data_IF_495473343813
#
_entry.id   IF_495473343813
#
_cell.length_a   1.000
_cell.length_b   1.000
_cell.length_c   1.000
_cell.angle_alpha   90.00
_cell.angle_beta   90.00
_cell.angle_gamma   90.00
#
_symmetry.space_group_name_H-M   'P 1'
#
loop_
_entity.id
_entity.type
_entity.pdbx_description
1 polymer ?
#
# COMPACT_ATOMS: atom_id res chain seq x y z
N UNK A 1 -6.04 -24.22 -24.77
CA UNK A 1 -7.42 -24.39 -24.51
C UNK A 1 -7.70 -26.16 -23.91
N UNK A 2 -6.93 -27.22 -24.04
CA UNK A 2 -6.96 -28.15 -23.44
C UNK A 2 -6.88 -27.88 -21.84
N UNK A 3 -5.95 -27.39 -21.64
CA UNK A 3 -5.36 -26.64 -20.41
C UNK A 3 -7.03 -25.94 -19.70
N UNK A 4 -7.97 -24.80 -20.47
CA UNK A 4 -8.60 -24.22 -19.77
C UNK A 4 -9.61 -25.43 -19.59
N UNK A 5 -9.85 -26.16 -20.32
CA UNK A 5 -10.82 -27.61 -20.18
C UNK A 5 -10.83 -28.23 -18.96
N UNK A 6 -9.40 -28.47 -18.51
CA UNK A 6 -9.29 -29.19 -17.42
C UNK A 6 -9.28 -28.76 -15.81
N UNK A 7 -9.19 -26.49 -15.79
CA UNK A 7 -9.42 -25.80 -15.12
C UNK A 7 -10.91 -26.10 -14.65
N UNK A 8 -11.71 -25.97 -15.93
CA UNK A 8 -12.92 -25.74 -15.79
C UNK A 8 -13.42 -27.20 -14.98
N UNK A 9 -13.43 -28.44 -15.14
CA UNK A 9 -13.67 -29.73 -15.45
C UNK A 9 -13.07 -29.71 -13.55
N UNK A 10 -12.22 -29.50 -12.93
CA UNK A 10 -11.67 -29.37 -11.70
C UNK A 10 -12.15 -28.83 -10.81
N UNK A 11 -12.50 -27.39 -11.74
CA UNK A 11 -13.82 -26.46 -10.35
C UNK A 11 -15.20 -27.06 -10.28
N UNK A 12 -15.71 -27.64 -11.30
CA UNK A 12 -17.14 -28.45 -11.29
C UNK A 12 -17.19 -29.44 -10.21
N UNK A 13 -15.74 -30.40 -9.93
CA UNK A 13 -15.90 -31.05 -9.49
C UNK A 13 -15.46 -30.62 -8.09
N UNK A 14 -14.72 -29.61 -7.96
CA UNK A 14 -14.82 -29.25 -6.43
C UNK A 14 -15.74 -28.65 -5.75
N UNK A 15 -16.38 -27.72 -6.68
CA UNK A 15 -18.22 -27.26 -6.27
C UNK A 15 -18.78 -28.48 -6.19
N UNK A 16 -18.98 -29.30 -6.46
CA UNK A 16 -19.58 -30.45 -6.31
C UNK A 16 -19.55 -31.41 -4.87
N UNK A 17 -18.25 -31.36 -4.38
CA UNK A 17 -17.48 -31.55 -3.07
C UNK A 17 -17.88 -30.75 -1.54
N UNK A 18 -17.58 -29.61 -2.21
CA UNK A 18 -17.83 -28.17 -1.19
C UNK A 18 -19.97 -28.38 -1.08
N UNK A 19 -20.09 -28.39 -2.09
CA UNK A 19 -21.89 -28.69 -1.86
C UNK A 19 -22.54 -29.94 -1.23
N UNK A 20 -21.73 -31.02 -1.27
CA UNK A 20 -21.89 -31.93 -0.42
C UNK A 20 -21.70 -32.17 0.80
N UNK A 21 -20.48 -31.71 0.63
CA UNK A 21 -20.17 -31.45 2.44
C UNK A 21 -20.97 -30.31 3.42
N UNK A 22 -21.40 -29.16 2.56
CA UNK A 22 -22.24 -28.27 3.12
C UNK A 22 -23.67 -28.94 3.73
N UNK A 23 -24.11 -29.51 2.66
CA UNK A 23 -25.45 -30.25 2.35
C UNK A 23 -25.47 -31.31 3.74
N UNK A 24 -24.13 -32.09 4.26
CA UNK A 24 -23.73 -33.07 5.50
C UNK A 24 -23.71 -32.02 6.90
N UNK A 25 -23.01 -31.02 6.41
CA UNK A 25 -23.00 -29.85 7.47
C UNK A 25 -24.43 -29.24 8.00
N UNK A 26 -25.42 -29.27 7.48
CA UNK A 26 -26.74 -28.49 7.52
C UNK A 26 -27.37 -29.42 8.14
N UNK A 27 -27.59 -30.91 8.20
CA UNK A 27 -28.50 -31.73 8.86
C UNK A 27 -28.53 -31.69 10.61
N UNK A 28 -27.98 -30.85 10.83
CA UNK A 28 -28.28 -30.73 12.14
C UNK A 28 -27.67 -29.46 13.00
N UNK A 29 -28.03 -28.54 13.49
CA UNK A 29 -27.45 -27.27 14.02
C UNK A 29 -26.10 -27.68 14.65
N UNK A 30 -24.98 -26.68 14.35
CA UNK A 30 -23.58 -26.88 14.77
C UNK A 30 -23.23 -26.27 16.38
N UNK A 31 -24.24 -26.00 17.21
CA UNK A 31 -24.56 -25.14 18.90
C UNK A 31 -23.97 -26.37 19.50
N UNK A 32 -23.03 -26.36 20.40
CA UNK A 32 -22.33 -27.41 21.60
C UNK A 32 -23.61 -27.26 22.62
N UNK A 33 -24.13 -26.58 23.11
CA UNK A 33 -25.46 -26.65 23.96
C UNK A 33 -26.20 -27.41 23.69
N UNK A 34 -27.09 -27.65 22.30
CA UNK A 34 -27.88 -28.81 21.79
C UNK A 34 -27.48 -29.74 21.37
N UNK A 35 -26.23 -30.09 21.31
CA UNK A 35 -25.48 -31.41 21.36
C UNK A 35 -25.31 -31.65 22.68
N UNK A 36 -24.75 -31.37 23.42
CA UNK A 36 -25.01 -31.26 25.15
C UNK A 36 -26.05 -32.06 25.31
N UNK A 37 -27.78 -31.12 25.26
CA UNK A 37 -28.73 -31.66 25.65
C UNK A 37 -29.66 -32.66 25.30
N UNK A 38 -28.80 -32.96 24.01
CA UNK A 38 -28.97 -34.48 23.28
C UNK A 38 -28.24 -35.61 23.95
N UNK A 39 -26.88 -35.55 24.22
CA UNK A 39 -26.21 -36.45 24.63
C UNK A 39 -26.56 -36.61 26.05
N UNK A 40 -27.56 -35.89 27.05
CA UNK A 40 -27.53 -36.19 28.18
C UNK A 40 -29.34 -37.06 28.02
N UNK A 41 -30.05 -36.63 27.11
CA UNK A 41 -31.22 -37.39 26.64
C UNK A 41 -30.69 -39.19 26.21
N UNK A 42 -29.85 -38.32 25.21
CA UNK A 42 -29.49 -40.27 25.34
C UNK A 42 -28.62 -40.89 26.18
N UNK A 43 -28.10 -40.18 27.03
CA UNK A 43 -28.00 -40.86 28.40
C UNK A 43 -28.78 -41.39 29.24
N UNK A 44 -29.66 -40.56 29.26
CA UNK A 44 -30.94 -41.12 30.36
C UNK A 44 -31.90 -42.23 28.99
N UNK A 45 -31.90 -41.63 27.85
CA UNK A 45 -32.51 -42.96 27.25
C UNK A 45 -31.80 -44.39 27.15
N UNK A 46 -31.00 -44.60 27.29
CA UNK A 46 -29.98 -45.90 27.69
C UNK A 46 -29.90 -46.11 28.59
N UNK A 47 -29.94 -45.54 29.72
CA UNK A 47 -29.94 -45.92 30.81
C UNK A 47 -31.26 -45.93 31.46
N UNK A 48 -32.90 -45.86 30.91
CA UNK A 48 -33.35 -45.75 31.34
C UNK A 48 -34.06 -47.39 32.06
N UNK A 49 -33.71 -48.27 31.57
CA UNK A 49 -34.18 -49.48 32.50
C UNK A 49 -33.75 -49.27 33.41
N UNK A 50 -32.41 -49.59 33.59
CA UNK A 50 -31.59 -49.23 34.97
C UNK A 50 -32.14 -48.16 36.27
N UNK A 51 -32.45 -47.19 35.65
CA UNK A 51 -33.21 -45.57 36.29
C UNK A 51 -34.80 -46.24 36.89
N UNK A 52 -35.54 -46.91 35.89
CA UNK A 52 -36.54 -47.80 36.58
C UNK A 52 -36.09 -48.27 37.70
N UNK A 53 -35.35 -49.66 37.25
CA UNK A 53 -35.32 -50.68 38.48
C UNK A 53 -34.53 -49.36 40.04
N UNK A 54 -34.04 -48.55 39.82
CA UNK A 54 -33.47 -48.29 41.13
C UNK A 54 -34.49 -47.56 41.52
N UNK A 55 -35.25 -46.39 40.63
CA UNK A 55 -36.14 -45.52 41.14
C UNK A 55 -37.12 -46.68 42.20
N UNK A 56 -37.69 -47.75 41.16
CA UNK A 56 -38.81 -48.90 41.89
C UNK A 56 -38.30 -49.25 43.22
N UNK A 57 -36.79 -49.46 43.51
CA UNK A 57 -36.53 -50.01 44.42
C UNK A 57 -36.11 -49.10 45.74
N UNK A 58 -36.18 -47.70 45.56
CA UNK A 58 -36.31 -46.47 46.21
C UNK A 58 -37.51 -46.59 46.74
N UNK A 59 -38.56 -46.27 45.98
CA UNK A 59 -39.93 -46.27 46.23
C UNK A 59 -40.59 -47.44 46.95
N UNK A 60 -40.28 -49.00 46.56
CA UNK A 60 -40.46 -50.04 47.53
C UNK A 60 -39.93 -49.80 48.81
N UNK A 61 -38.60 -49.34 49.06
CA UNK A 61 -37.54 -49.24 50.29
C UNK A 61 -38.22 -47.96 51.42
N UNK A 62 -39.20 -46.99 50.82
CA UNK A 62 -39.82 -46.04 51.37
C UNK A 62 -41.18 -46.06 51.60
N UNK A 63 -41.95 -46.97 50.98
CA UNK A 63 -43.44 -47.30 51.63
C UNK A 63 -43.98 -48.60 51.38
N UNK A 64 -42.97 -49.86 51.84
CA UNK A 64 -42.88 -51.01 52.29
C UNK A 64 -43.48 -50.71 53.55
N UNK A 65 -45.14 -51.66 53.28
CA UNK A 65 -46.10 -51.63 54.40
C UNK A 65 -45.88 -52.57 55.56
N UNK A 66 -44.35 -53.07 55.66
CA UNK A 66 -44.20 -53.63 57.13
C UNK A 66 -42.78 -52.86 57.70
N UNK A 67 -41.88 -52.37 56.74
CA UNK A 67 -41.64 -51.96 57.20
C UNK A 67 -40.81 -50.73 56.70
N UNK A 68 -40.82 -49.80 55.39
CA UNK A 68 -40.94 -48.33 55.37
C UNK A 68 -40.83 -47.36 56.04
N UNK A 69 -40.23 -46.08 56.25
CA UNK A 69 -40.23 -44.79 56.81
C UNK A 69 -41.67 -44.28 57.15
N UNK A 70 -42.67 -44.27 56.01
CA UNK A 70 -43.76 -43.95 55.86
C UNK A 70 -44.44 -44.93 57.20
N UNK A 71 -44.67 -45.82 57.28
CA UNK A 71 -45.53 -47.03 58.06
C UNK A 71 -44.26 -46.96 59.56
N UNK A 72 -43.28 -46.78 59.88
CA UNK A 72 -42.31 -46.71 61.20
C UNK A 72 -42.99 -44.90 61.40
N UNK A 73 -43.13 -43.97 60.94
CA UNK A 73 -43.57 -43.01 61.12
C UNK A 73 -44.78 -43.02 61.94
N UNK A 74 -45.60 -43.86 60.45
CA UNK A 74 -47.30 -43.76 61.19
C UNK A 74 -47.22 -44.57 62.78
N UNK A 75 -46.46 -45.43 62.58
CA UNK A 75 -46.37 -46.28 63.89
C UNK A 75 -46.10 -45.38 65.17
N UNK A 76 -44.85 -44.33 65.15
CA UNK A 76 -44.62 -43.68 65.98
C UNK A 76 -45.57 -42.21 66.81
N UNK A 77 -46.76 -42.28 65.40
CA UNK A 77 -46.93 -40.50 66.51
C UNK A 77 -48.24 -41.74 67.85
N UNK A 78 -48.87 -42.75 67.81
CA UNK A 78 -49.30 -42.86 68.65
C UNK A 78 -48.55 -42.80 70.26
N UNK A 79 -47.50 -43.02 69.86
CA UNK A 79 -46.45 -42.75 71.33
C UNK A 79 -46.12 -41.62 71.87
N UNK A 80 -46.30 -40.77 70.44
CA UNK A 80 -45.46 -39.17 71.03
C UNK A 80 -46.74 -38.57 71.38
N UNK A 81 -48.24 -38.96 71.20
CA UNK A 81 -49.46 -38.67 71.81
C UNK A 81 -49.48 -38.93 73.27
N UNK A 82 -48.67 -40.47 73.67
CA UNK A 82 -49.28 -40.66 74.78
C UNK A 82 -47.74 -39.69 75.78
N UNK A 83 -46.82 -39.51 75.30
CA UNK A 83 -45.60 -38.91 75.60
C UNK A 83 -45.93 -37.15 75.89
N UNK A 84 -46.40 -36.51 74.93
CA UNK A 84 -46.97 -35.39 75.10
C UNK A 84 -48.45 -35.61 76.47
N UNK A 85 -49.20 -36.20 76.30
CA UNK A 85 -49.89 -36.37 77.69
C UNK A 85 -49.50 -36.41 79.13
N UNK A 86 -48.21 -36.93 79.35
CA UNK A 86 -47.12 -36.86 80.00
C UNK A 86 -46.46 -35.69 80.66
N UNK A 87 -45.47 -35.17 79.63
CA UNK A 87 -44.93 -34.19 79.71
C UNK A 87 -44.82 -33.34 78.19
N UNK A 88 -45.61 -32.45 78.37
CA UNK A 88 -45.69 -30.96 77.16
C UNK A 88 -44.19 -30.80 76.20
N UNK A 89 -43.24 -30.54 77.01
CA UNK A 89 -41.79 -30.58 76.57
C UNK A 89 -41.52 -31.44 75.20
N UNK A 90 -42.29 -32.62 75.35
CA UNK A 90 -41.79 -33.74 74.30
C UNK A 90 -43.00 -33.04 73.10
N UNK A 91 -43.39 -32.03 72.58
CA UNK A 91 -44.22 -31.81 71.33
C UNK A 91 -43.42 -31.59 70.41
N UNK A 92 -42.14 -30.94 70.40
CA UNK A 92 -41.48 -31.14 69.51
C UNK A 92 -41.34 -32.33 68.51
N UNK A 93 -40.56 -33.59 69.42
CA UNK A 93 -40.70 -34.48 68.68
C UNK A 93 -41.71 -35.01 67.77
N UNK A 94 -43.50 -34.60 67.82
CA UNK A 94 -44.38 -34.79 67.16
C UNK A 94 -44.46 -33.80 66.39
N UNK A 95 -43.67 -32.76 66.20
CA UNK A 95 -43.66 -32.00 65.23
C UNK A 95 -42.64 -32.22 64.36
N UNK A 96 -41.53 -32.89 64.81
CA UNK A 96 -40.55 -33.33 64.12
C UNK A 96 -40.66 -34.12 63.00
N UNK A 97 -41.65 -35.69 63.26
CA UNK A 97 -42.10 -36.33 63.06
C UNK A 97 -43.12 -36.41 62.39
N UNK A 98 -44.04 -35.29 61.96
CA UNK A 98 -44.83 -34.77 61.10
C UNK A 98 -43.86 -34.41 59.90
N UNK A 99 -43.08 -33.55 60.40
CA UNK A 99 -41.92 -32.83 58.65
C UNK A 99 -41.65 -33.93 58.38
N UNK A 100 -41.23 -35.17 58.80
CA UNK A 100 -39.85 -35.99 58.11
C UNK A 100 -41.29 -37.17 57.35
N UNK A 101 -42.23 -36.88 58.04
CA UNK A 101 -43.31 -37.53 56.79
C UNK A 101 -43.78 -36.92 55.73
N UNK A 102 -43.84 -35.16 55.94
CA UNK A 102 -44.00 -34.67 54.49
C UNK A 102 -42.98 -34.80 53.60
N UNK A 103 -41.71 -34.41 54.18
CA UNK A 103 -40.78 -35.19 53.60
C UNK A 103 -40.39 -36.13 52.59
N UNK A 104 -40.78 -36.94 53.38
CA UNK A 104 -41.02 -38.39 52.93
C UNK A 104 -41.77 -38.39 51.87
N UNK A 105 -43.04 -37.92 51.78
CA UNK A 105 -44.42 -37.99 50.81
C UNK A 105 -43.72 -36.91 49.61
N UNK A 106 -43.08 -35.79 49.70
CA UNK A 106 -42.66 -35.37 48.54
C UNK A 106 -41.36 -35.74 47.68
N UNK A 107 -40.94 -37.02 48.25
CA UNK A 107 -39.89 -37.58 47.69
C UNK A 107 -40.21 -38.77 46.64
N UNK A 108 -41.34 -39.40 47.47
CA UNK A 108 -42.12 -40.52 47.03
C UNK A 108 -42.76 -39.94 45.60
N UNK A 109 -43.48 -38.63 45.88
CA UNK A 109 -44.42 -38.04 44.67
C UNK A 109 -43.37 -37.15 43.91
N UNK A 110 -42.24 -36.96 43.97
CA UNK A 110 -40.86 -36.98 42.97
C UNK A 110 -40.55 -38.43 41.70
N UNK A 111 -40.69 -39.05 42.73
CA UNK A 111 -39.65 -40.53 42.50
C UNK A 111 -41.15 -40.95 41.14
N UNK A 112 -42.63 -41.03 42.02
CA UNK A 112 -43.48 -41.47 41.08
C UNK A 112 -43.41 -40.75 39.71
N UNK A 113 -43.25 -39.09 40.04
CA UNK A 113 -43.53 -38.79 38.52
C UNK A 113 -41.92 -38.83 37.71
N UNK A 114 -41.42 -38.82 38.35
CA UNK A 114 -39.57 -39.35 37.83
C UNK A 114 -39.61 -40.45 37.05
N UNK A 115 -40.75 -41.44 37.58
CA UNK A 115 -40.73 -42.86 36.61
C UNK A 115 -41.93 -42.18 35.76
N UNK A 116 -43.08 -41.74 35.48
CA UNK A 116 -43.74 -41.27 34.51
C UNK A 116 -43.03 -40.44 33.56
N UNK A 117 -41.93 -39.67 33.89
CA UNK A 117 -41.57 -39.07 32.21
C UNK A 117 -40.20 -39.88 32.54
N UNK A 118 -39.96 -41.12 32.58
CA UNK A 118 -39.11 -42.13 31.80
C UNK A 118 -39.25 -42.51 30.98
N UNK A 119 -41.04 -42.52 31.03
CA UNK A 119 -40.97 -43.50 29.21
C UNK A 119 -41.00 -42.57 27.88
N UNK A 120 -39.95 -43.02 27.45
CA UNK A 120 -39.37 -42.61 25.53
C UNK A 120 -40.31 -43.27 24.62
N UNK A 121 -41.00 -42.39 24.04
CA UNK A 121 -41.40 -42.84 22.30
C UNK A 121 -40.50 -43.88 21.90
N UNK A 122 -40.91 -44.71 20.90
CA UNK A 122 -39.65 -45.35 20.31
C UNK A 122 -39.56 -44.63 18.98
N UNK A 123 -40.19 -43.38 18.13
CA UNK A 123 -39.85 -43.04 17.59
C UNK A 123 -38.71 -41.68 18.24
N UNK A 124 -39.04 -41.17 19.20
CA UNK A 124 -38.56 -40.09 20.06
C UNK A 124 -36.84 -40.59 20.11
N UNK A 125 -36.74 -42.05 20.39
CA UNK A 125 -35.52 -42.24 20.89
C UNK A 125 -34.43 -42.74 19.63
N UNK A 126 -35.34 -43.23 18.33
CA UNK A 126 -34.72 -43.14 17.33
C UNK A 126 -34.20 -41.86 16.37
N UNK A 127 -34.95 -41.01 16.80
CA UNK A 127 -34.58 -39.63 16.40
C UNK A 127 -33.38 -39.00 17.02
N UNK A 128 -33.38 -39.13 18.46
CA UNK A 128 -31.88 -38.49 19.19
C UNK A 128 -30.70 -39.31 18.91
N UNK A 129 -30.95 -40.61 18.69
CA UNK A 129 -29.37 -41.68 18.87
C UNK A 129 -29.14 -41.02 17.21
N UNK A 130 -30.09 -41.06 16.17
CA UNK A 130 -30.12 -40.42 14.89
C UNK A 130 -29.59 -39.31 14.80
N UNK A 131 -29.57 -38.49 15.79
CA UNK A 131 -28.86 -36.87 15.83
C UNK A 131 -27.74 -36.85 16.28
N UNK A 132 -27.56 -37.92 17.22
CA UNK A 132 -26.20 -38.16 18.29
C UNK A 132 -25.55 -38.71 17.36
N UNK A 133 -26.05 -39.62 16.44
CA UNK A 133 -24.76 -41.04 15.54
C UNK A 133 -24.01 -39.30 14.59
N UNK A 134 -24.93 -38.56 13.79
CA UNK A 134 -25.05 -37.55 13.36
C UNK A 134 -24.07 -36.48 13.58
N UNK A 135 -24.08 -36.01 14.82
CA UNK A 135 -23.18 -35.31 15.54
C UNK A 135 -21.56 -36.26 15.49
N UNK A 136 -21.72 -37.34 16.05
CA UNK A 136 -20.27 -37.90 15.77
C UNK A 136 -20.10 -38.17 14.45
N UNK A 137 -20.31 -38.46 13.43
CA UNK A 137 -20.15 -38.61 12.18
C UNK A 137 -19.45 -37.11 11.68
N UNK A 138 -20.30 -36.11 11.58
CA UNK A 138 -19.27 -34.57 11.53
C UNK A 138 -17.92 -34.53 11.96
N UNK A 139 -18.03 -34.57 13.58
CA UNK A 139 -16.72 -34.75 14.41
C UNK A 139 -15.79 -35.33 13.64
N UNK A 140 -16.12 -36.54 13.38
CA UNK A 140 -15.53 -37.17 12.87
C UNK A 140 -14.54 -36.95 11.22
N UNK A 141 -15.28 -36.60 10.57
CA UNK A 141 -15.35 -35.86 9.06
C UNK A 141 -14.50 -34.63 9.00
N UNK A 142 -14.99 -33.49 9.62
CA UNK A 142 -14.69 -32.16 9.67
C UNK A 142 -13.88 -31.59 11.16
N UNK A 143 -13.99 -32.52 12.24
CA UNK A 143 -13.09 -31.63 13.52
C UNK A 143 -13.45 -32.46 14.66
N UNK A 144 -12.56 -32.85 15.57
CA UNK A 144 -12.76 -33.39 16.64
C UNK A 144 -14.04 -32.28 17.77
N UNK A 145 -13.89 -31.14 17.78
CA UNK A 145 -14.92 -30.22 18.18
C UNK A 145 -16.08 -29.75 17.23
N UNK A 146 -17.14 -29.18 17.83
CA UNK A 146 -18.10 -28.88 16.87
C UNK A 146 -17.34 -26.56 16.63
N UNK A 147 -16.85 -26.76 17.60
CA UNK A 147 -16.19 -25.15 16.60
C UNK A 147 -15.29 -25.25 15.68
N UNK A 148 -14.24 -26.30 15.74
CA UNK A 148 -13.81 -26.67 14.32
C UNK A 148 -14.24 -26.98 13.09
N UNK A 149 -15.74 -27.85 13.62
CA UNK A 149 -16.96 -28.21 12.35
C UNK A 149 -17.09 -26.70 11.92
N UNK A 150 -17.56 -26.28 12.71
CA UNK A 150 -18.12 -24.91 12.23
C UNK A 150 -17.15 -23.83 11.67
N UNK A 151 -16.16 -23.88 11.94
CA UNK A 151 -15.19 -23.53 11.35
C UNK A 151 -15.11 -24.18 9.71
N UNK A 152 -14.83 -25.19 9.89
CA UNK A 152 -14.43 -25.96 7.92
C UNK A 152 -16.22 -25.36 7.55
N UNK A 153 -17.34 -26.03 8.07
CA UNK A 153 -18.51 -25.02 7.18
C UNK A 153 -18.36 -23.85 6.47
N UNK A 154 -17.83 -22.86 7.43
CA UNK A 154 -17.86 -21.44 6.96
C UNK A 154 -17.08 -20.90 5.79
N UNK A 155 -16.08 -21.78 6.05
CA UNK A 155 -14.72 -21.63 5.31
C UNK A 155 -15.50 -22.61 3.87
N UNK A 156 -15.54 -23.94 3.68
CA UNK A 156 -16.61 -24.68 2.70
C UNK A 156 -17.24 -23.41 2.22
N UNK A 157 -18.74 -22.90 2.67
CA UNK A 157 -19.26 -21.97 2.46
C UNK A 157 -18.84 -20.71 1.38
N UNK A 158 -17.86 -20.10 2.13
CA UNK A 158 -17.25 -18.85 1.25
C UNK A 158 -16.53 -19.31 0.55
N UNK A 159 -15.71 -20.37 0.12
CA UNK A 159 -14.89 -20.95 -1.20
C UNK A 159 -16.29 -21.76 -1.90
N UNK A 160 -17.37 -22.21 -1.66
CA UNK A 160 -18.04 -22.39 -2.86
C UNK A 160 -18.73 -21.25 -3.27
N UNK A 161 -18.93 -20.11 -2.67
CA UNK A 161 -19.48 -18.81 -3.04
C UNK A 161 -18.38 -18.30 -4.25
N UNK A 162 -17.01 -18.17 -3.95
CA UNK A 162 -16.38 -17.51 -4.29
C UNK A 162 -16.37 -18.87 -5.53
N UNK A 163 -16.06 -20.37 -5.37
CA UNK A 163 -16.42 -20.74 -7.09
C UNK A 163 -17.20 -20.45 -7.74
N UNK A 164 -18.69 -20.67 -7.08
CA UNK A 164 -19.40 -20.26 -7.89
C UNK A 164 -19.72 -18.50 -8.73
N UNK A 165 -19.57 -18.00 -8.24
CA UNK A 165 -19.45 -16.63 -8.38
C UNK A 165 -18.19 -16.26 -9.50
N UNK A 166 -17.42 -17.18 -9.38
CA UNK A 166 -15.56 -16.70 -10.15
C UNK A 166 -16.24 -16.42 -11.81
N UNK A 167 -16.87 -16.37 -12.78
CA UNK A 167 -17.08 -16.68 -13.95
C UNK A 167 -17.75 -15.07 -14.13
N UNK A 168 -18.51 -14.46 -12.87
CA UNK A 168 -19.00 -13.75 -13.18
C UNK A 168 -17.86 -12.20 -12.62
N UNK A 169 -17.69 -12.39 -11.66
CA UNK A 169 -16.38 -11.71 -11.01
C UNK A 169 -15.69 -11.60 -12.36
N UNK A 170 -15.48 -13.04 -12.49
CA UNK A 170 -13.68 -12.58 -13.48
C UNK A 170 -14.30 -11.92 -14.69
N UNK A 171 -15.63 -11.78 -15.35
CA UNK A 171 -15.71 -11.24 -16.39
C UNK A 171 -16.13 -9.19 -16.08
N UNK A 172 -16.96 -9.53 -14.87
CA UNK A 172 -17.00 -7.90 -13.70
C UNK A 172 -15.94 -7.44 -14.22
N UNK A 173 -14.76 -7.79 -13.72
CA UNK A 173 -13.10 -7.27 -13.76
C UNK A 173 -12.15 -6.96 -14.68
N UNK A 174 -12.73 -7.81 -16.17
CA UNK A 174 -12.16 -7.29 -17.15
C UNK A 174 -13.13 -6.69 -17.97
N UNK A 175 -14.19 -6.65 -17.80
CA UNK A 175 -14.86 -5.06 -18.31
C UNK A 175 -14.18 -3.99 -17.22
N UNK A 176 -13.72 -3.84 -16.11
CA UNK A 176 -13.13 -2.70 -15.30
C UNK A 176 -11.84 -2.41 -15.85
N UNK A 177 -10.94 -3.68 -16.01
CA UNK A 177 -9.55 -3.63 -16.68
C UNK A 177 -9.87 -2.57 -18.12
N UNK A 178 -10.36 -2.77 -18.86
CA UNK A 178 -10.62 -2.27 -20.02
C UNK A 178 -11.33 -1.02 -20.24
N UNK A 179 -11.77 -0.56 -19.42
CA UNK A 179 -12.59 0.70 -19.13
C UNK A 179 -11.38 0.91 -18.37
N UNK A 180 -10.49 1.08 -17.59
CA UNK A 180 -9.34 1.71 -17.05
C UNK A 180 -8.44 1.95 -17.75
N UNK A 181 -7.85 1.21 -18.84
CA UNK A 181 -6.80 0.92 -20.13
C UNK A 181 -7.32 1.90 -20.73
N UNK A 182 -8.60 2.07 -21.23
CA UNK A 182 -9.10 3.19 -22.20
C UNK A 182 -9.21 4.52 -21.78
N UNK A 183 -9.55 4.91 -20.64
CA UNK A 183 -8.92 5.76 -19.64
C UNK A 183 -7.52 6.54 -19.53
N UNK A 184 -6.66 5.67 -19.30
CA UNK A 184 -5.11 5.80 -19.15
C UNK A 184 -4.92 5.69 -20.30
N UNK A 185 -5.21 5.38 -21.50
CA UNK A 185 -4.89 5.93 -23.33
C UNK A 185 -5.22 6.90 -23.44
N UNK A 186 -6.48 7.77 -23.12
CA UNK A 186 -7.35 8.55 -23.64
C UNK A 186 -6.29 9.92 -22.62
N UNK A 187 -6.11 9.46 -21.56
CA UNK A 187 -5.01 10.76 -20.66
C UNK A 187 -3.71 10.58 -21.34
N UNK A 188 -3.39 9.53 -21.77
CA UNK A 188 -1.69 9.05 -22.08
C UNK A 188 -1.59 10.31 -23.90
N UNK A 189 -2.98 10.08 -24.10
CA UNK A 189 -2.72 10.71 -25.73
C UNK A 189 -3.03 12.34 -25.38
N UNK A 190 -3.84 12.76 -24.65
CA UNK A 190 -3.86 13.81 -23.83
C UNK A 190 -2.32 14.58 -23.33
N UNK A 191 -1.52 13.95 -23.07
CA UNK A 191 0.01 13.97 -23.06
C UNK A 191 0.97 14.47 -24.10
N UNK A 192 0.43 13.40 -25.21
CA UNK A 192 0.99 12.87 -26.16
C UNK A 192 0.58 14.74 -27.12
N UNK A 193 -0.37 15.06 -27.05
CA UNK A 193 -1.18 16.26 -28.23
C UNK A 193 -0.39 17.37 -27.43
N UNK A 194 0.05 17.45 -26.11
CA UNK A 194 0.36 18.48 -25.29
C UNK A 194 1.75 18.41 -25.70
N UNK A 195 2.46 17.85 -25.52
CA UNK A 195 3.81 17.45 -25.51
C UNK A 195 4.51 17.88 -27.13
N UNK A 196 3.79 17.49 -28.24
CA UNK A 196 3.56 17.77 -29.65
C UNK A 196 3.75 19.52 -30.07
N UNK A 197 2.44 20.01 -29.31
CA UNK A 197 2.25 21.78 -29.54
C UNK A 197 3.11 22.23 -28.84
N UNK A 198 3.94 21.47 -27.80
CA UNK A 198 4.69 22.80 -27.12
C UNK A 198 6.22 21.95 -27.50
N UNK A 199 6.68 20.95 -28.32
CA UNK A 199 7.78 20.93 -29.17
C UNK A 199 7.84 21.98 -30.07
N UNK A 200 7.45 22.57 -30.77
CA UNK A 200 7.35 23.33 -31.85
C UNK A 200 7.59 24.72 -31.34
N UNK A 201 6.75 25.65 -30.21
CA UNK A 201 7.46 26.59 -29.44
C UNK A 201 9.14 26.71 -28.48
N UNK A 202 9.52 25.24 -28.49
CA UNK A 202 10.49 25.12 -27.65
C UNK A 202 11.88 25.25 -28.96
N UNK A 203 11.66 24.32 -29.78
CA UNK A 203 12.33 24.22 -31.35
C UNK A 203 12.75 26.08 -31.42
N UNK A 204 11.28 26.98 -31.91
CA UNK A 204 11.75 28.18 -31.91
C UNK A 204 12.68 29.26 -31.39
N UNK A 205 12.24 28.85 -29.95
CA UNK A 205 12.74 28.91 -28.86
C UNK A 205 14.42 29.28 -28.79
N UNK A 206 14.81 27.59 -28.77
CA UNK A 206 16.05 27.24 -29.06
C UNK A 206 17.12 27.77 -29.92
N UNK A 207 16.49 27.60 -31.12
CA UNK A 207 17.14 28.40 -32.54
C UNK A 207 17.60 29.32 -32.39
N UNK A 208 16.52 30.22 -32.08
CA UNK A 208 16.74 31.66 -31.52
C UNK A 208 17.87 31.99 -30.75
N UNK A 209 17.75 31.36 -29.50
CA UNK A 209 19.04 30.96 -28.71
C UNK A 209 20.48 30.70 -29.01
N UNK A 210 20.39 29.80 -30.10
CA UNK A 210 21.59 29.37 -30.75
C UNK A 210 21.77 30.23 -31.58
N UNK A 211 21.25 31.11 -32.23
CA UNK A 211 21.60 32.09 -33.90
C UNK A 211 21.89 33.07 -33.07
N UNK A 212 21.69 33.72 -31.48
CA UNK A 212 22.55 34.41 -30.62
C UNK A 212 23.57 34.11 -30.35
N UNK A 213 24.08 33.11 -30.18
CA UNK A 213 25.05 32.21 -29.84
C UNK A 213 25.98 32.44 -30.80
N UNK A 214 25.86 32.40 -32.02
CA UNK A 214 26.49 32.23 -33.16
C UNK A 214 26.72 31.20 -33.90
N UNK A 215 25.47 30.40 -33.60
CA UNK A 215 25.23 28.95 -34.24
C UNK A 215 24.15 29.50 -34.96
N UNK A 216 24.93 29.55 -36.63
CA UNK A 216 23.46 30.58 -36.96
C UNK A 216 22.85 29.80 -38.02
N UNK A 217 23.00 28.63 -38.31
CA UNK A 217 22.34 27.40 -38.87
C UNK A 217 21.70 26.23 -38.27
N UNK A 218 21.90 26.46 -36.95
CA UNK A 218 21.33 25.29 -35.97
C UNK A 218 19.93 24.55 -36.65
N UNK A 219 19.64 23.33 -36.10
CA UNK A 219 18.24 22.94 -36.37
C UNK A 219 18.15 22.47 -34.98
N UNK A 220 17.09 22.35 -34.15
CA UNK A 220 16.51 21.49 -33.19
C UNK A 220 15.16 21.23 -33.71
N UNK A 221 15.77 19.52 -32.89
CA UNK A 221 14.17 19.20 -33.25
C UNK A 221 13.87 17.66 -31.97
N UNK A 222 12.79 18.45 -31.15
CA UNK A 222 12.38 16.85 -30.36
C UNK A 222 11.35 16.01 -30.90
N UNK A 223 11.83 15.08 -30.85
CA UNK A 223 11.37 13.95 -31.62
C UNK A 223 10.36 12.94 -30.47
N UNK A 224 8.86 12.81 -31.04
CA UNK A 224 8.04 12.12 -29.70
C UNK A 224 7.73 10.77 -30.32
N UNK A 225 8.09 9.71 -30.30
CA UNK A 225 7.83 8.39 -30.37
C UNK A 225 6.82 7.83 -29.31
N UNK A 226 5.82 6.68 -30.17
CA UNK A 226 4.94 6.04 -29.12
C UNK A 226 5.61 4.81 -28.57
N UNK A 227 5.57 5.10 -27.30
CA UNK A 227 6.03 3.78 -26.21
C UNK A 227 5.10 2.92 -25.60
N UNK A 228 5.91 2.45 -24.24
CA UNK A 228 5.22 1.11 -23.83
C UNK A 228 4.13 2.74 -22.57
N UNK A 229 3.31 2.45 -22.05
CA UNK A 229 2.42 2.97 -20.80
C UNK A 229 3.53 2.69 -19.80
N UNK A 230 3.70 4.40 -19.27
CA UNK A 230 4.69 4.73 -18.07
C UNK A 230 3.72 5.69 -17.27
N UNK A 231 4.51 6.35 -16.19
CA UNK A 231 3.56 6.90 -15.23
C UNK A 231 4.00 8.18 -15.74
N UNK A 232 4.97 8.52 -16.56
CA UNK A 232 4.93 9.71 -17.45
C UNK A 232 4.68 9.74 -18.90
N UNK A 233 3.74 8.46 -19.23
CA UNK A 233 2.53 8.59 -20.51
C UNK A 233 2.85 7.66 -21.06
N UNK A 234 2.64 7.65 -22.85
CA UNK A 234 3.05 6.40 -24.07
C UNK A 234 4.32 7.57 -24.54
N UNK A 235 4.61 8.18 -24.20
CA UNK A 235 5.70 8.97 -25.34
C UNK A 235 6.95 8.68 -24.79
N UNK A 236 7.98 8.24 -26.04
CA UNK A 236 9.73 8.66 -25.59
C UNK A 236 10.02 9.93 -26.28
N UNK A 237 10.49 10.55 -25.65
CA UNK A 237 10.93 12.32 -26.33
C UNK A 237 12.39 12.03 -26.64
N UNK A 238 13.10 12.39 -27.27
CA UNK A 238 14.57 12.57 -27.71
C UNK A 238 14.62 13.66 -28.11
N UNK A 239 15.44 14.67 -28.25
CA UNK A 239 16.04 15.78 -28.07
C UNK A 239 17.16 15.60 -29.40
N UNK A 240 16.64 16.63 -30.16
CA UNK A 240 18.06 16.15 -31.92
C UNK A 240 18.20 17.57 -31.96
N UNK A 241 19.66 17.70 -33.03
CA UNK A 241 20.43 18.75 -32.98
C UNK A 241 21.01 18.64 -33.94
N UNK A 242 21.79 19.86 -34.62
CA UNK A 242 22.36 19.79 -36.14
C UNK A 242 22.52 20.90 -35.84
N UNK A 243 24.14 21.48 -35.37
CA UNK A 243 24.64 22.70 -35.13
C UNK A 243 25.15 23.60 -36.55
N UNK A 244 25.33 22.53 -37.49
CA UNK A 244 25.96 23.15 -38.96
C UNK A 244 24.88 22.66 -40.22
N UNK A 245 24.88 23.94 -40.83
CA UNK A 245 24.24 23.70 -42.19
C UNK A 245 24.26 22.23 -43.16
N UNK A 246 23.73 21.80 -43.57
CA UNK A 246 24.34 19.90 -44.25
C UNK A 246 24.65 19.07 -43.62
N UNK A 247 24.50 19.19 -41.96
CA UNK A 247 24.74 18.11 -41.30
C UNK A 247 23.15 17.30 -40.70
N UNK A 248 22.95 16.42 -40.80
CA UNK A 248 22.14 15.08 -40.48
C UNK A 248 21.41 16.02 -38.82
N UNK A 249 20.66 15.66 -37.82
CA UNK A 249 20.15 15.57 -36.74
C UNK A 249 20.66 14.66 -36.24
N UNK A 250 21.54 15.31 -35.06
CA UNK A 250 21.50 13.55 -33.93
C UNK A 250 21.12 13.86 -33.04
N UNK A 251 21.08 12.71 -32.07
CA UNK A 251 21.07 12.82 -30.50
C UNK A 251 21.26 14.11 -29.86
N UNK A 252 20.97 15.06 -28.89
CA UNK A 252 21.89 15.80 -28.31
C UNK A 252 22.60 14.77 -27.45
N UNK A 253 22.74 13.84 -26.92
CA UNK A 253 23.61 12.78 -26.40
C UNK A 253 24.75 12.37 -26.60
N UNK A 254 24.73 12.19 -28.22
CA UNK A 254 25.56 11.87 -29.30
C UNK A 254 26.49 13.09 -29.73
N UNK A 255 26.47 14.24 -29.29
CA UNK A 255 27.05 15.51 -29.53
C UNK A 255 28.68 15.65 -29.36
N UNK A 256 29.78 15.44 -29.81
CA UNK A 256 31.10 15.47 -29.24
C UNK A 256 31.52 16.72 -29.92
N UNK A 257 31.48 18.16 -28.92
CA UNK A 257 32.24 18.87 -29.68
C UNK A 257 32.37 20.03 -28.40
N UNK A 258 33.95 20.20 -28.17
CA UNK A 258 33.83 20.52 -26.56
C UNK A 258 33.31 22.14 -26.26
N UNK A 259 33.52 23.31 -27.49
CA UNK A 259 33.43 24.45 -27.33
C UNK A 259 31.66 24.96 -27.58
N UNK A 260 31.07 24.10 -28.82
CA UNK A 260 29.82 24.56 -29.46
C UNK A 260 28.70 23.51 -28.32
N UNK A 261 29.41 22.49 -27.49
CA UNK A 261 28.39 22.27 -26.41
C UNK A 261 28.41 23.02 -25.47
N UNK A 262 29.05 23.56 -24.90
CA UNK A 262 28.84 24.44 -23.87
C UNK A 262 28.16 25.48 -24.17
N UNK A 263 28.11 26.16 -25.35
CA UNK A 263 26.90 26.92 -26.05
C UNK A 263 25.81 26.57 -26.08
N UNK A 264 25.65 25.33 -26.89
CA UNK A 264 24.48 24.61 -27.13
C UNK A 264 23.65 24.90 -25.42
N UNK A 265 24.40 24.25 -24.74
CA UNK A 265 23.70 23.73 -23.44
C UNK A 265 23.41 25.05 -22.65
N UNK A 266 24.01 26.20 -22.78
CA UNK A 266 23.64 27.65 -22.54
C UNK A 266 22.46 28.20 -22.92
N UNK A 267 22.39 28.30 -24.66
CA UNK A 267 20.94 28.48 -24.84
C UNK A 267 19.48 27.26 -24.79
N UNK A 268 20.06 25.97 -24.07
CA UNK A 268 18.92 25.40 -23.27
C UNK A 268 18.75 25.38 -22.23
N UNK A 269 19.69 25.91 -21.11
CA UNK A 269 19.48 26.29 -19.97
C UNK A 269 18.83 27.30 -20.16
N UNK A 270 19.22 28.15 -20.57
CA UNK A 270 17.78 29.39 -20.99
C UNK A 270 16.94 29.25 -21.16
N UNK A 271 16.74 28.72 -22.36
CA UNK A 271 15.31 28.37 -23.31
C UNK A 271 14.51 27.76 -21.51
N UNK A 272 15.31 26.80 -20.88
CA UNK A 272 14.72 25.94 -19.99
C UNK A 272 14.26 26.26 -18.60
N UNK A 273 15.13 27.85 -18.09
CA UNK A 273 15.41 28.30 -17.00
C UNK A 273 13.89 28.32 -16.53
N UNK A 274 12.46 28.47 -16.73
CA UNK A 274 11.41 28.52 -15.46
C UNK A 274 11.48 26.95 -15.25
N UNK A 275 11.49 26.00 -15.89
CA UNK A 275 10.98 24.58 -15.45
C UNK A 275 12.58 23.48 -15.16
N UNK A 276 13.80 24.17 -15.03
CA UNK A 276 14.90 23.65 -14.69
C UNK A 276 14.88 23.19 -13.23
N UNK A 277 14.96 22.60 -12.14
CA UNK A 277 15.35 22.46 -11.25
C UNK A 277 16.33 22.88 -10.73
N UNK A 278 17.73 22.87 -11.45
CA UNK A 278 18.97 22.87 -10.50
C UNK A 278 19.68 24.36 -10.84
N UNK A 279 20.13 24.29 -9.35
CA UNK A 279 20.06 26.05 -9.10
C UNK A 279 21.85 26.30 -8.96
N UNK A 280 22.54 25.36 -9.33
CA UNK A 280 24.01 25.94 -9.73
C UNK A 280 24.55 25.06 -11.02
N UNK A 281 24.98 26.13 -11.94
CA UNK A 281 25.63 25.62 -13.40
C UNK A 281 27.17 26.26 -13.27
N UNK A 282 27.85 24.86 -13.95
CA UNK A 282 29.39 24.66 -13.99
C UNK A 282 29.27 24.80 -15.89
N UNK A 283 29.63 25.69 -16.22
CA UNK A 283 30.29 25.72 -17.73
C UNK A 283 31.71 25.74 -17.57
N UNK A 284 32.03 24.55 -18.52
CA UNK A 284 34.16 24.50 -18.96
C UNK A 284 34.16 24.99 -20.22
N UNK A 285 35.05 25.29 -20.83
CA UNK A 285 35.30 25.86 -22.46
C UNK A 285 34.29 26.52 -23.31
N UNK A 286 33.19 27.37 -22.21
CA UNK A 286 32.11 28.36 -23.02
C UNK A 286 32.91 29.38 -24.19
N UNK A 287 34.09 29.75 -23.77
CA UNK A 287 34.88 30.66 -24.56
C UNK A 287 35.80 30.26 -25.68
N UNK A 288 35.78 28.64 -25.46
CA UNK A 288 36.20 27.96 -26.71
C UNK A 288 35.87 28.59 -28.00
N UNK A 289 36.89 29.19 -29.14
CA UNK A 289 36.48 29.78 -30.36
C UNK A 289 35.91 30.45 -30.39
N UNK A 290 35.61 31.85 -29.27
CA UNK A 290 35.07 32.81 -29.47
C UNK A 290 35.80 33.93 -29.18
N UNK A 291 35.65 34.86 -29.89
CA UNK A 291 36.63 36.24 -29.33
C UNK A 291 35.38 37.51 -29.78
N UNK A 292 35.82 38.48 -29.57
CA UNK A 292 34.99 39.94 -29.95
C UNK A 292 33.48 39.85 -29.22
N UNK A 293 32.76 39.82 -30.14
CA UNK A 293 31.54 40.79 -29.75
C UNK A 293 31.01 39.24 -29.43
N UNK A 294 31.30 37.80 -29.94
CA UNK A 294 30.01 36.52 -29.28
C UNK A 294 30.48 36.79 -28.19
N UNK A 295 31.78 36.64 -27.39
CA UNK A 295 32.39 36.68 -26.41
C UNK A 295 31.11 37.69 -25.54
N UNK A 296 30.85 39.12 -25.90
CA UNK A 296 30.08 39.84 -25.07
C UNK A 296 28.61 39.33 -25.13
N UNK A 297 28.09 39.26 -25.95
CA UNK A 297 27.16 37.95 -26.05
C UNK A 297 26.86 36.83 -25.14
N UNK A 298 27.68 36.22 -25.01
CA UNK A 298 27.85 35.02 -24.35
C UNK A 298 28.24 35.27 -22.71
N UNK A 299 28.77 36.69 -22.32
CA UNK A 299 28.56 37.01 -21.05
C UNK A 299 27.06 37.49 -20.88
N UNK A 300 26.61 38.02 -21.71
CA UNK A 300 25.33 38.87 -21.56
C UNK A 300 24.51 37.82 -21.19
N UNK A 301 24.63 36.54 -21.91
CA UNK A 301 23.20 35.55 -21.29
C UNK A 301 23.94 34.64 -20.46
N UNK A 302 25.23 34.87 -20.18
CA UNK A 302 25.66 33.77 -18.93
C UNK A 302 25.05 34.74 -17.33
N UNK A 303 25.33 36.00 -17.26
CA UNK A 303 24.63 37.67 -17.01
C UNK A 303 22.96 37.02 -16.61
N UNK A 304 22.41 37.12 -18.02
CA UNK A 304 20.97 36.88 -18.06
C UNK A 304 20.42 35.67 -17.19
N UNK A 305 21.02 34.69 -17.11
CA UNK A 305 21.12 33.21 -16.73
C UNK A 305 21.68 33.17 -14.92
N UNK A 306 22.18 34.47 -14.62
CA UNK A 306 22.99 34.63 -13.19
C UNK A 306 21.78 35.21 -12.10
N UNK A 307 20.89 35.91 -12.77
CA UNK A 307 19.61 36.10 -12.13
C UNK A 307 18.66 35.09 -11.26
N UNK A 308 18.81 33.91 -11.65
CA UNK A 308 18.26 33.04 -11.24
C UNK A 308 18.40 31.84 -10.64
N UNK A 309 19.99 31.90 -11.11
CA UNK A 309 20.99 30.46 -10.92
C UNK A 309 22.41 31.07 -10.68
N UNK A 310 23.10 29.96 -9.54
CA UNK A 310 24.67 30.77 -9.38
C UNK A 310 24.98 29.99 -10.54
N UNK A 311 26.02 30.96 -11.34
CA UNK A 311 26.79 30.08 -12.93
C UNK A 311 28.53 30.52 -12.19
N UNK A 312 29.16 29.16 -12.56
CA UNK A 312 30.48 29.23 -12.26
C UNK A 312 30.80 29.06 -13.47
N UNK A 313 32.22 29.64 -13.98
CA UNK A 313 33.13 29.16 -15.22
C UNK A 313 33.96 29.51 -15.14
N UNK A 314 35.08 29.06 -15.94
CA UNK A 314 36.62 29.69 -16.48
C UNK A 314 36.33 30.49 -17.62
N UNK A 315 37.28 31.62 -17.79
CA UNK A 315 37.30 32.34 -18.79
C UNK A 315 38.89 32.99 -19.18
N UNK A 316 39.41 32.49 -20.23
CA UNK A 316 40.40 33.87 -20.47
C UNK A 316 40.10 35.08 -20.84
N UNK A 317 38.43 34.85 -21.68
CA UNK A 317 37.96 36.43 -22.26
C UNK A 317 37.53 38.12 -21.29
N UNK A 318 38.32 38.42 -21.41
CA UNK A 318 38.17 39.46 -20.85
C UNK A 318 35.95 40.33 -20.78
N UNK A 319 35.78 39.79 -22.28
CA UNK A 319 34.09 39.91 -22.58
C UNK A 319 33.48 39.56 -21.36
N UNK A 320 33.80 38.27 -21.40
CA UNK A 320 32.85 37.42 -20.45
C UNK A 320 33.49 37.76 -18.93
N UNK A 321 34.33 37.64 -18.65
CA UNK A 321 34.32 38.19 -16.88
C UNK A 321 34.20 39.34 -16.66
N UNK A 322 33.97 40.60 -17.63
CA UNK A 322 33.63 41.36 -17.42
C UNK A 322 31.87 41.49 -16.63
N UNK A 323 31.19 40.51 -16.91
CA UNK A 323 29.72 40.27 -17.01
C UNK A 323 29.77 39.87 -15.41
N UNK A 324 31.16 39.12 -15.19
CA UNK A 324 30.95 38.23 -13.61
C UNK A 324 30.45 39.58 -12.42
N UNK A 325 29.43 38.49 -11.65
CA UNK A 325 29.21 39.21 -10.13
C UNK A 325 30.37 39.39 -9.29
N UNK A 326 31.12 38.14 -8.81
CA UNK A 326 32.07 38.15 -8.43
C UNK A 326 33.30 37.63 -9.17
N UNK A 327 34.37 38.21 -9.17
CA UNK A 327 35.49 38.12 -10.36
C UNK A 327 36.78 37.03 -9.49
N UNK A 328 37.28 35.69 -9.44
CA UNK A 328 38.55 35.47 -9.03
C UNK A 328 39.09 34.82 -9.91
N UNK A 329 40.78 35.84 -9.32
CA UNK A 329 41.81 35.61 -10.74
C UNK A 329 42.86 34.29 -10.07
N UNK A 330 43.13 33.36 -10.87
CA UNK A 330 43.97 31.69 -10.45
C UNK A 330 44.79 32.86 -10.86
N UNK A 331 45.70 32.09 -10.22
CA UNK A 331 47.70 32.57 -10.67
C UNK A 331 48.66 31.50 -9.76
N UNK A 332 49.80 31.41 -10.03
CA UNK A 332 50.70 30.51 -9.82
C UNK A 332 51.62 30.98 -8.59
N UNK A 333 51.82 30.84 -7.69
CA UNK A 333 52.42 31.06 -6.64
C UNK A 333 53.90 29.98 -5.96
N UNK A 334 54.92 30.69 -5.88
CA UNK A 334 55.89 29.73 -5.73
C UNK A 334 56.32 29.91 -4.09
N UNK A 335 56.38 28.82 -3.47
CA UNK A 335 56.70 28.39 -2.13
C UNK A 335 57.53 27.17 -1.73
N UNK A 336 58.50 27.24 -1.53
CA UNK A 336 59.65 26.33 -1.00
C UNK A 336 60.09 25.61 -2.08
N UNK A 337 60.31 26.36 -3.48
CA UNK A 337 60.40 25.34 -4.30
C UNK A 337 59.49 24.63 -5.03
N UNK A 338 58.76 24.64 -4.82
CA UNK A 338 56.55 24.24 -5.42
C UNK A 338 56.06 25.22 -6.04
N UNK A 339 55.40 24.99 -6.82
CA UNK A 339 54.45 25.94 -7.21
C UNK A 339 53.16 25.61 -6.82
N UNK A 340 52.46 26.40 -6.36
CA UNK A 340 51.02 26.13 -5.64
C UNK A 340 50.41 26.78 -6.42
N UNK A 341 48.70 26.39 -6.67
CA UNK A 341 47.97 27.26 -7.24
C UNK A 341 47.33 27.95 -6.44
N UNK A 342 46.87 29.54 -6.25
CA UNK A 342 46.45 30.29 -5.43
C UNK A 342 45.13 30.79 -6.02
N UNK A 343 44.26 31.56 -5.59
CA UNK A 343 43.02 31.82 -5.82
C UNK A 343 42.74 33.08 -5.04
N UNK A 344 42.27 34.29 -5.74
CA UNK A 344 42.15 35.73 -5.11
C UNK A 344 40.87 36.52 -5.66
N UNK A 345 39.67 36.79 -4.94
CA UNK A 345 38.55 37.69 -4.88
C UNK A 345 39.26 38.79 -5.44
N UNK A 346 38.68 39.86 -6.16
CA UNK A 346 39.67 40.34 -7.23
C UNK A 346 38.39 41.70 -6.30
N UNK A 347 38.67 43.13 -5.79
CA UNK A 347 37.93 44.06 -5.81
C UNK A 347 37.44 44.87 -6.80
N UNK A 348 36.70 45.99 -7.11
CA UNK A 348 36.78 46.87 -8.28
C UNK A 348 37.94 47.84 -8.88
N UNK A 349 38.67 47.73 -8.18
CA UNK A 349 39.71 48.18 -8.69
C UNK A 349 40.45 47.05 -9.28
N UNK A 350 41.37 46.35 -8.49
CA UNK A 350 41.58 45.58 -8.94
C UNK A 350 41.18 44.31 -9.99
N UNK A 351 39.98 44.84 -9.64
CA UNK A 351 39.03 43.95 -11.33
C UNK A 351 39.43 44.62 -12.49
N UNK A 352 39.58 45.95 -12.65
CA UNK A 352 39.88 47.00 -13.74
C UNK A 352 41.11 46.16 -14.25
N UNK A 353 42.30 46.41 -13.64
CA UNK A 353 43.38 45.99 -13.78
C UNK A 353 43.28 44.81 -14.39
N UNK A 354 43.16 43.53 -14.02
CA UNK A 354 42.88 42.14 -14.60
C UNK A 354 42.29 42.45 -15.75
N UNK A 355 41.11 42.64 -15.82
CA UNK A 355 40.52 42.84 -17.22
C UNK A 355 41.01 43.49 -18.23
N UNK A 356 41.92 44.46 -18.11
CA UNK A 356 42.95 45.32 -18.53
C UNK A 356 44.10 44.29 -19.26
N UNK A 357 44.67 43.57 -18.36
CA UNK A 357 45.20 42.57 -18.03
C UNK A 357 45.57 41.32 -18.93
N UNK A 358 44.10 40.92 -19.02
CA UNK A 358 43.77 40.02 -19.70
C UNK A 358 43.50 40.73 -21.74
N UNK A 359 43.05 41.93 -21.73
CA UNK A 359 43.16 42.53 -23.00
C UNK A 359 44.69 43.02 -23.26
N UNK A 360 45.63 43.74 -22.94
CA UNK A 360 46.98 44.07 -23.44
C UNK A 360 48.02 42.96 -22.81
N UNK A 361 48.26 41.90 -22.04
CA UNK A 361 49.10 41.20 -22.03
C UNK A 361 49.70 41.43 -20.42
N UNK A 362 50.83 41.66 -20.16
CA UNK A 362 51.50 42.07 -19.07
C UNK A 362 51.68 43.59 -19.20
N UNK A 363 52.15 44.05 -20.20
CA UNK A 363 52.14 45.57 -20.23
C UNK A 363 51.03 46.80 -19.64
N UNK A 364 50.84 47.16 -18.25
CA UNK A 364 50.28 47.96 -18.16
C UNK A 364 50.15 49.19 -19.50
N UNK A 365 48.65 49.42 -19.89
CA UNK A 365 48.49 50.47 -20.87
C UNK A 365 47.50 51.40 -20.33
N UNK A 366 47.64 52.54 -20.35
CA UNK A 366 46.34 53.52 -20.13
C UNK A 366 45.33 53.16 -21.20
N UNK A 367 45.37 52.86 -22.33
CA UNK A 367 44.24 52.49 -23.14
C UNK A 367 43.32 50.91 -23.05
N UNK A 368 44.06 50.40 -22.36
CA UNK A 368 43.46 49.04 -22.02
C UNK A 368 42.89 49.52 -20.81
N UNK A 369 43.12 50.02 -19.70
CA UNK A 369 42.55 50.59 -18.63
C UNK A 369 41.66 51.03 -18.82
N UNK A 370 41.21 51.95 -19.68
CA UNK A 370 40.07 52.81 -20.53
C UNK A 370 39.10 51.79 -20.98
N UNK A 371 39.46 51.14 -21.84
CA UNK A 371 38.73 49.90 -22.57
C UNK A 371 37.94 49.09 -21.25
N UNK A 372 38.80 48.53 -20.60
CA UNK A 372 38.83 47.55 -19.28
C UNK A 372 37.13 48.19 -18.50
N UNK A 373 36.97 50.03 -18.22
CA UNK A 373 36.33 51.18 -17.47
C UNK A 373 35.10 50.89 -18.46
N UNK A 374 34.92 50.82 -19.93
CA UNK A 374 34.09 50.79 -20.45
C UNK A 374 33.39 49.39 -20.69
N UNK A 375 34.28 48.08 -21.08
CA UNK A 375 33.37 47.06 -20.49
C UNK A 375 32.53 46.66 -19.20
N UNK A 376 33.42 47.31 -18.31
CA UNK A 376 32.64 46.91 -16.80
C UNK A 376 31.50 47.89 -16.44
N UNK A 377 31.61 48.83 -17.58
CA UNK A 377 30.19 49.96 -17.47
C UNK A 377 28.88 49.56 -18.65
N UNK A 378 29.41 49.05 -19.70
CA UNK A 378 28.55 48.41 -20.54
C UNK A 378 28.13 47.23 -19.86
N UNK A 379 28.57 46.70 -19.76
CA UNK A 379 28.21 44.81 -18.01
C UNK A 379 27.09 45.61 -17.38
N UNK A 380 27.77 46.49 -16.59
CA UNK A 380 26.91 46.92 -15.50
C UNK A 380 25.20 47.61 -15.98
N UNK A 381 24.90 47.96 -17.45
CA UNK A 381 24.06 48.56 -17.99
C UNK A 381 22.92 46.95 -17.74
N UNK A 382 21.48 47.02 -17.36
CA UNK A 382 20.78 46.41 -17.27
C UNK A 382 19.98 46.22 -18.85
N UNK A 383 20.57 45.34 -19.65
CA UNK A 383 19.94 44.91 -20.85
C UNK A 383 18.20 45.31 -20.74
N UNK A 384 18.19 46.35 -21.65
CA UNK A 384 16.91 47.22 -22.05
C UNK A 384 16.23 45.97 -22.48
N UNK A 385 14.98 45.82 -21.68
CA UNK A 385 13.83 44.74 -21.68
C UNK A 385 13.34 45.46 -23.15
N UNK A 386 13.97 45.00 -24.21
CA UNK A 386 12.86 45.03 -26.09
C UNK A 386 11.64 44.09 -25.16
N UNK A 387 10.33 44.90 -25.19
CA UNK A 387 9.39 44.29 -25.19
C UNK A 387 8.76 42.95 -26.02
#
# INVERSE_FOLDING_TARGET
>A
QEKLKELSSSRERDIEILKHQIRELEQVPLEEEKYTELLEKQSRLNNSEKLYERAGQLINTLENDESGISQAITKAFPYTRLLNNIDPATSVLTENLSHIQEKSDEILSYLRSYLENLSFEPQEANEINKFCDTYIELKRKYGPSLDEVRKFYQSAKEKYDTLVNFEINSNELNEKINSLEKELRQSAQKITKKRKATADGLKETIEKELKELGIMHARFECKIEKAELNPDGQDRVIFYISPNAGEDLKPLAEIVSSGEAARLMLALKKALIKVDPIPVLIFDEIDAQIGGRLGTITGKKLKELSTDRQVILITHLPQIASFADTHFKIYKKVENNRTTTAIEELDAGTKIKEIAKMMSGEKESAIALTHAREMLTQAKKPALAKG
#
